data_IF_514657490453
#
_entry.id   IF_514657490453
#
_cell.length_a   1.000
_cell.length_b   1.000
_cell.length_c   1.000
_cell.angle_alpha   90.00
_cell.angle_beta   90.00
_cell.angle_gamma   90.00
#
_symmetry.space_group_name_H-M   'P 1'
#
loop_
_entity.id
_entity.type
_entity.pdbx_description
1 polymer ?
#
# COMPACT_ATOMS: atom_id res chain seq x y z
N UNK A 1 3.57 -7.16 2.09
CA UNK A 1 5.01 -6.69 1.27
C UNK A 1 5.54 -5.67 1.52
N UNK A 2 7.01 -4.87 1.03
CA UNK A 2 7.51 -4.14 0.93
C UNK A 2 7.19 -3.18 0.93
N UNK A 3 6.15 -2.61 -0.23
CA UNK A 3 5.51 -0.92 -0.21
C UNK A 3 4.72 -0.95 0.66
N UNK A 4 3.47 -2.05 1.44
CA UNK A 4 2.81 -2.03 2.37
C UNK A 4 3.63 -1.74 4.04
N UNK A 5 4.68 -2.01 4.10
CA UNK A 5 5.45 -2.07 5.32
C UNK A 5 6.50 -0.38 5.19
N UNK A 6 6.45 -0.10 4.29
CA UNK A 6 6.78 1.29 3.92
C UNK A 6 5.91 2.13 4.23
N UNK A 7 4.96 2.22 3.91
CA UNK A 7 3.74 3.32 4.25
C UNK A 7 3.61 3.12 5.67
N UNK A 8 3.36 2.17 6.26
CA UNK A 8 3.11 1.69 7.58
C UNK A 8 4.44 2.00 8.58
N UNK A 9 5.30 2.36 7.99
CA UNK A 9 6.41 2.66 8.90
C UNK A 9 7.29 1.67 9.19
N UNK A 10 7.18 0.21 8.84
CA UNK A 10 7.68 -0.91 9.64
C UNK A 10 8.89 -1.33 8.98
N UNK A 11 8.77 -0.45 7.34
CA UNK A 11 10.46 -0.60 6.82
C UNK A 11 10.63 0.86 6.42
N UNK A 12 11.38 1.43 7.47
CA UNK A 12 11.72 2.68 7.67
C UNK A 12 12.77 2.76 7.75
N UNK A 13 13.83 4.45 7.24
CA UNK A 13 14.93 4.67 7.78
C UNK A 13 15.57 4.47 8.96
N UNK A 14 14.42 4.49 9.89
CA UNK A 14 15.44 4.73 11.61
C UNK A 14 15.02 2.61 11.54
N UNK A 15 14.38 1.87 10.95
CA UNK A 15 14.49 0.30 11.39
C UNK A 15 16.01 0.06 10.46
N UNK A 16 16.24 0.15 9.01
CA UNK A 16 17.35 0.15 8.32
C UNK A 16 18.49 0.70 9.35
N UNK A 17 18.70 1.98 9.99
CA UNK A 17 19.77 2.07 10.55
C UNK A 17 19.77 1.43 11.52
N UNK A 18 18.62 0.71 12.64
CA UNK A 18 19.17 -0.14 13.65
C UNK A 18 19.22 -1.38 13.24
N UNK A 19 19.17 -1.70 12.27
CA UNK A 19 19.40 -3.26 11.57
C UNK A 19 21.26 -3.07 10.99
N UNK A 20 21.12 -1.85 10.68
CA UNK A 20 22.83 -1.88 10.35
C UNK A 20 23.61 -1.79 11.05
N UNK A 21 23.77 -0.96 12.41
CA UNK A 21 24.22 -1.27 13.76
C UNK A 21 24.31 -2.59 14.03
N UNK A 22 22.56 -3.03 14.40
CA UNK A 22 22.80 -4.38 15.32
C UNK A 22 23.25 -5.46 14.81
N UNK A 23 23.60 -5.68 13.47
CA UNK A 23 24.29 -6.24 12.54
C UNK A 23 25.87 -6.02 12.47
N UNK A 24 26.42 -5.07 12.74
CA UNK A 24 27.69 -4.58 12.70
C UNK A 24 28.32 -4.32 11.02
N UNK A 25 27.44 -4.14 10.18
CA UNK A 25 27.47 -4.46 8.95
C UNK A 25 28.63 -3.41 8.18
N UNK A 26 28.63 -2.60 9.20
CA UNK A 26 30.28 -1.66 9.07
C UNK A 26 31.59 -2.56 8.70
N UNK A 27 31.47 -3.19 9.69
CA UNK A 27 33.08 -4.07 10.17
C UNK A 27 33.07 -5.77 8.99
N UNK A 28 31.82 -6.16 8.27
CA UNK A 28 31.14 -7.41 7.09
C UNK A 28 32.11 -6.59 6.24
N UNK A 29 31.73 -5.79 5.71
CA UNK A 29 32.13 -5.01 4.23
C UNK A 29 32.39 -4.09 4.09
N UNK A 30 33.40 -4.20 3.18
CA UNK A 30 34.61 -2.54 3.02
C UNK A 30 33.64 -1.40 2.30
N UNK A 31 32.94 -1.77 1.64
CA UNK A 31 31.72 -0.80 0.94
C UNK A 31 30.76 -0.06 1.88
N UNK A 32 30.12 0.93 1.46
CA UNK A 32 29.31 1.67 2.37
C UNK A 32 27.81 2.39 1.16
N UNK A 33 27.30 1.11 0.81
CA UNK A 33 25.97 0.95 0.20
C UNK A 33 25.38 -0.14 0.14
N UNK A 34 23.84 0.43 0.59
CA UNK A 34 22.76 -0.68 0.85
C UNK A 34 21.91 -0.21 -0.71
N UNK A 35 21.58 -1.54 -1.12
CA UNK A 35 20.80 -1.75 -2.46
C UNK A 35 19.03 -2.21 -1.59
N UNK A 36 18.07 -1.08 -1.45
CA UNK A 36 17.32 -1.15 -1.43
C UNK A 36 16.34 -1.76 -2.58
N UNK A 37 15.05 -2.19 -2.33
CA UNK A 37 13.83 -2.48 -3.15
C UNK A 37 13.35 -1.21 -3.03
N UNK A 38 13.22 -0.79 -4.53
CA UNK A 38 12.77 0.40 -5.46
C UNK A 38 11.08 0.96 -4.57
N UNK A 39 10.63 -0.16 -3.99
CA UNK A 39 9.33 0.37 -3.48
C UNK A 39 9.32 0.49 -2.12
N UNK A 40 10.42 0.39 -1.06
CA UNK A 40 10.56 0.85 0.57
C UNK A 40 10.96 2.58 0.37
N UNK A 41 10.82 3.32 -0.87
CA UNK A 41 11.45 4.52 -0.67
C UNK A 41 10.18 5.34 -0.31
N UNK A 42 9.16 4.95 -0.58
CA UNK A 42 7.69 5.87 0.29
C UNK A 42 8.15 6.19 2.11
N UNK A 43 8.82 4.74 2.86
CA UNK A 43 9.24 4.75 4.13
C UNK A 43 10.63 4.93 4.48
N UNK A 44 11.34 5.14 3.20
CA UNK A 44 13.01 5.37 3.84
C UNK A 44 13.37 6.28 3.13
N UNK A 45 13.86 7.47 4.00
CA UNK A 45 14.61 8.61 3.28
C UNK A 45 16.41 8.63 3.32
N UNK A 46 16.72 8.43 1.78
CA UNK A 46 17.92 7.47 1.60
C UNK A 46 18.66 8.80 2.45
N UNK A 47 18.73 9.86 2.46
CA UNK A 47 19.62 10.81 3.30
C UNK A 47 20.10 10.45 4.87
N UNK A 48 18.79 10.16 5.50
CA UNK A 48 18.52 9.51 6.87
C UNK A 48 19.47 8.74 7.00
N UNK A 49 18.97 7.62 6.26
CA UNK A 49 19.98 6.28 6.22
C UNK A 49 21.55 6.92 6.30
N UNK A 50 22.22 7.24 5.20
CA UNK A 50 23.37 8.05 5.30
C UNK A 50 23.99 8.53 6.63
N UNK A 51 23.00 9.72 6.67
CA UNK A 51 23.49 10.39 7.89
C UNK A 51 23.65 9.65 9.57
N UNK A 52 22.80 8.67 9.55
CA UNK A 52 23.09 7.91 10.65
C UNK A 52 24.16 6.57 10.75
N UNK A 53 23.82 5.69 9.65
CA UNK A 53 24.73 4.78 9.35
C UNK A 53 26.17 5.01 8.78
N UNK A 54 26.43 6.16 7.48
CA UNK A 54 27.41 6.74 6.23
C UNK A 54 27.02 5.76 5.60
N UNK A 55 26.25 4.77 4.97
CA UNK A 55 26.19 3.91 4.42
C UNK A 55 24.70 4.54 3.23
N UNK A 56 25.34 4.61 2.34
CA UNK A 56 24.19 5.37 0.55
C UNK A 56 23.11 4.54 -0.12
N UNK A 57 22.37 4.70 0.50
CA UNK A 57 21.23 3.90 -0.16
C UNK A 57 21.23 4.15 -1.71
N UNK A 58 21.01 3.40 -2.31
CA UNK A 58 20.57 2.96 -4.22
C UNK A 58 19.48 2.22 -3.75
N UNK A 59 18.35 2.63 -4.84
CA UNK A 59 17.09 1.55 -5.22
C UNK A 59 17.09 0.94 -6.09
N UNK A 60 17.65 -0.09 -5.58
CA UNK A 60 17.41 -1.79 -6.70
C UNK A 60 15.92 -1.56 -7.89
N UNK A 61 15.93 -3.02 -8.27
CA UNK A 61 14.72 -2.66 -9.35
C UNK A 61 13.44 -3.56 -8.15
N UNK A 62 12.31 -3.30 -8.84
CA UNK A 62 11.11 -3.63 -8.77
C UNK A 62 11.02 -5.16 -8.31
N UNK A 63 11.96 -6.04 -9.08
CA UNK A 63 11.47 -7.64 -8.58
C UNK A 63 13.09 -8.02 -8.11
N UNK A 64 13.03 -8.99 -7.34
CA UNK A 64 14.16 -9.45 -6.78
C UNK A 64 14.94 -10.35 -7.61
N UNK A 65 14.60 -11.12 -8.68
CA UNK A 65 14.96 -11.75 -9.62
C UNK A 65 15.81 -10.84 -10.87
N UNK A 66 15.83 -9.64 -10.91
CA UNK A 66 16.57 -8.80 -11.52
C UNK A 66 17.73 -7.87 -10.99
N UNK A 67 17.89 -8.27 -9.88
CA UNK A 67 19.34 -8.30 -9.29
C UNK A 67 20.01 -8.77 -9.88
N UNK A 68 20.84 -9.83 -9.94
CA UNK A 68 21.37 -10.41 -10.91
C UNK A 68 21.96 -9.42 -11.99
N UNK A 69 20.98 -9.32 -12.93
CA UNK A 69 21.21 -8.15 -14.12
C UNK A 69 21.48 -7.18 -14.17
N UNK A 70 20.84 -6.20 -12.62
CA UNK A 70 21.32 -5.26 -12.12
C UNK A 70 22.57 -4.52 -11.86
N UNK A 71 22.76 -5.52 -11.11
CA UNK A 71 24.32 -5.78 -10.60
C UNK A 71 25.55 -5.63 -11.77
N UNK A 72 25.05 -6.54 -12.53
CA UNK A 72 25.61 -6.47 -13.82
C UNK A 72 26.12 -5.49 -14.91
N UNK A 73 24.76 -4.90 -14.89
CA UNK A 73 25.11 -3.51 -15.41
C UNK A 73 25.60 -2.70 -14.59
N UNK A 74 26.20 -2.59 -13.43
CA UNK A 74 27.10 -1.19 -12.93
C UNK A 74 26.01 -0.61 -11.79
N UNK A 75 24.77 -1.44 -11.51
CA UNK A 75 23.87 -0.86 -11.08
C UNK A 75 22.65 -0.13 -11.15
N UNK A 76 23.24 -0.26 -12.54
CA UNK A 76 22.00 0.95 -13.71
C UNK A 76 20.67 -0.21 -13.93
N UNK A 77 19.62 0.59 -13.67
CA UNK A 77 18.44 0.22 -13.59
C UNK A 77 17.75 0.69 -15.52
N UNK A 78 17.42 -1.06 -15.96
CA UNK A 78 16.19 -0.48 -17.27
C UNK A 78 14.78 0.05 -16.77
N UNK A 79 14.46 0.27 -17.68
CA UNK A 79 12.83 0.99 -17.47
C UNK A 79 12.49 0.40 -17.28
N UNK A 80 12.35 -1.19 -17.16
CA UNK A 80 11.31 -2.36 -17.15
C UNK A 80 11.78 -2.68 -15.80
N UNK A 81 12.54 -3.09 -15.16
CA UNK A 81 13.31 -3.37 -13.88
C UNK A 81 12.64 -2.04 -12.82
N UNK A 82 11.99 -0.99 -13.40
CA UNK A 82 11.30 0.13 -12.65
C UNK A 82 10.38 -0.32 -12.54
N UNK A 83 9.30 -0.83 -13.26
CA UNK A 83 8.18 -0.82 -13.45
C UNK A 83 7.18 -2.11 -13.00
N UNK A 84 6.53 -1.83 -11.99
CA UNK A 84 5.32 -2.63 -11.32
C UNK A 84 4.34 -2.48 -12.79
N UNK A 85 4.08 -4.18 -13.26
CA UNK A 85 2.77 -4.46 -14.61
C UNK A 85 1.85 -4.81 -12.88
N UNK A 86 0.40 -4.33 -13.22
CA UNK A 86 -0.52 -4.35 -12.89
C UNK A 86 -1.30 -5.23 -13.65
N UNK A 87 -0.78 -6.67 -13.53
CA UNK A 87 -1.53 -7.66 -14.38
C UNK A 87 -3.32 -7.81 -14.41
N UNK A 88 -4.16 -8.47 -14.65
CA UNK A 88 -5.56 -8.59 -14.42
C UNK A 88 -5.44 -9.50 -13.22
N UNK A 89 -4.51 -10.82 -13.42
CA UNK A 89 -4.41 -11.70 -12.31
C UNK A 89 -3.74 -10.84 -11.04
N UNK A 90 -2.85 -9.78 -10.91
CA UNK A 90 -2.47 -8.94 -9.78
C UNK A 90 -3.64 -8.88 -9.24
N UNK A 91 -4.58 -7.80 -9.71
CA UNK A 91 -5.74 -7.07 -9.53
C UNK A 91 -7.12 -8.39 -8.83
N UNK A 92 -7.11 -9.36 -9.47
CA UNK A 92 -7.99 -10.78 -8.86
C UNK A 92 -7.79 -11.39 -7.84
N UNK A 93 -5.87 -11.39 -7.17
CA UNK A 93 -5.65 -11.75 -5.70
C UNK A 93 -6.08 -10.79 -4.79
N UNK A 94 -6.26 -9.53 -5.44
CA UNK A 94 -6.31 -8.34 -4.68
C UNK A 94 -7.96 -7.82 -4.25
N UNK A 95 -8.60 -8.67 -5.50
CA UNK A 95 -9.70 -7.96 -5.40
C UNK A 95 -11.01 -8.16 -4.49
N UNK A 96 -10.78 -9.68 -3.90
CA UNK A 96 -11.29 -10.46 -3.01
C UNK A 96 -11.54 -9.72 -1.26
N UNK A 97 -10.05 -8.87 -1.01
CA UNK A 97 -9.91 -8.70 -0.11
C UNK A 97 -10.41 -7.16 0.08
N UNK A 98 -10.05 -6.00 -1.01
CA UNK A 98 -10.61 -5.39 -1.39
C UNK A 98 -12.18 -4.92 -1.04
N UNK A 99 -13.12 -6.06 -1.74
CA UNK A 99 -14.49 -6.39 -1.54
C UNK A 99 -14.71 -6.58 -0.56
N UNK A 100 -14.30 -7.41 0.21
CA UNK A 100 -14.12 -7.91 1.65
C UNK A 100 -14.43 -6.45 2.61
N UNK A 101 -13.28 -5.56 2.56
CA UNK A 101 -12.97 -4.57 3.09
C UNK A 101 -14.49 -3.36 3.02
N UNK A 102 -15.07 -3.51 1.62
CA UNK A 102 -15.77 -2.34 1.55
C UNK A 102 -17.35 -2.95 1.62
N UNK A 103 -17.58 -4.31 2.01
CA UNK A 103 -18.66 -4.63 2.26
C UNK A 103 -19.64 -4.05 3.38
N UNK A 104 -18.80 -4.02 4.58
CA UNK A 104 -19.35 -3.43 5.65
C UNK A 104 -19.91 -2.23 5.64
N UNK A 105 -19.30 -1.21 4.73
CA UNK A 105 -19.89 0.44 4.16
C UNK A 105 -20.95 0.06 3.21
N UNK A 106 -21.38 -0.62 2.36
CA UNK A 106 -22.21 -1.40 1.65
C UNK A 106 -23.19 -1.53 2.45
N UNK A 107 -23.09 -3.11 3.40
CA UNK A 107 -24.41 -3.39 4.22
C UNK A 107 -25.14 -1.87 4.81
N UNK A 108 -24.36 -0.90 4.91
CA UNK A 108 -24.51 0.27 6.31
C UNK A 108 -25.31 1.00 5.45
N UNK A 109 -24.60 1.35 4.42
CA UNK A 109 -25.71 2.02 3.17
C UNK A 109 -26.95 1.88 3.25
N UNK A 110 -27.09 -0.06 2.61
CA UNK A 110 -27.99 0.04 2.05
C UNK A 110 -29.22 -0.24 3.52
N UNK A 111 -28.79 -0.97 4.05
CA UNK A 111 -30.04 -0.75 5.86
C UNK A 111 -30.16 0.49 5.92
N UNK A 112 -29.57 1.52 6.01
CA UNK A 112 -30.02 3.04 6.12
C UNK A 112 -30.91 3.20 5.39
N UNK A 113 -30.54 3.31 3.70
CA UNK A 113 -31.59 3.65 2.48
C UNK A 113 -32.88 2.82 2.80
N UNK A 114 -32.80 1.43 3.10
CA UNK A 114 -34.15 0.65 3.52
C UNK A 114 -35.26 1.40 4.91
N UNK A 115 -34.36 2.02 6.17
CA UNK A 115 -34.86 2.75 7.08
C UNK A 115 -35.35 3.33 6.84
N UNK A 116 -35.13 4.44 6.19
CA UNK A 116 -35.71 6.19 5.36
C UNK A 116 -36.68 5.36 4.23
N UNK A 117 -36.80 4.88 3.70
CA UNK A 117 -37.68 4.20 2.98
C UNK A 117 -38.85 3.93 3.45
N UNK A 118 -38.79 2.85 4.93
CA UNK A 118 -39.55 2.52 5.62
C UNK A 118 -40.27 3.76 6.41
N UNK A 119 -39.17 4.58 6.49
CA UNK A 119 -39.62 5.78 7.53
C UNK A 119 -40.70 6.61 7.29
N UNK A 120 -40.06 6.92 5.44
CA UNK A 120 -40.99 7.69 4.34
C UNK A 120 -42.59 7.27 4.45
N UNK A 121 -42.51 5.58 4.23
CA UNK A 121 -43.65 5.56 3.77
C UNK A 121 -44.71 5.58 5.06
N UNK A 122 -43.90 5.10 6.33
CA UNK A 122 -45.01 5.24 8.09
C UNK A 122 -45.15 6.50 7.82
N UNK A 123 -44.57 7.29 7.86
CA UNK A 123 -44.87 9.07 7.78
C UNK A 123 -45.31 9.47 6.48
N UNK A 124 -45.93 9.19 5.51
CA UNK A 124 -46.13 9.81 4.48
C UNK A 124 -47.59 9.06 3.43
N UNK A 125 -47.65 7.71 4.02
CA UNK A 125 -48.58 6.97 3.86
C UNK A 125 -50.01 7.19 4.30
N UNK A 126 -49.86 7.34 5.72
CA UNK A 126 -51.41 7.91 6.16
C UNK A 126 -51.91 9.29 6.07
N UNK A 127 -51.12 10.13 5.29
CA UNK A 127 -51.67 11.06 4.73
C UNK A 127 -52.30 11.26 3.34
N UNK A 128 -51.89 10.38 2.74
CA UNK A 128 -53.03 10.22 1.21
C UNK A 128 -53.73 9.27 1.44
N UNK A 129 -54.29 8.88 2.49
CA UNK A 129 -55.65 8.14 1.86
C UNK A 129 -56.93 8.63 2.36
N UNK A 130 -57.15 9.75 3.38
CA UNK A 130 -57.66 10.17 3.84
C UNK A 130 -58.93 11.59 3.27
N UNK A 131 -58.61 11.28 1.20
CA UNK A 131 -59.09 12.69 0.75
C UNK A 131 -59.65 11.95 -0.46
N UNK A 132 -60.30 10.37 -0.38
CA UNK A 132 -60.99 10.22 -2.04
C UNK A 132 -62.60 9.81 -1.53
N UNK A 133 -63.39 9.99 -0.25
CA UNK A 133 -64.89 9.79 -0.30
C UNK A 133 -65.50 11.02 0.03
N UNK A 134 -65.33 11.79 -0.87
CA UNK A 134 -66.99 12.82 -1.07
C UNK A 134 -66.58 13.70 -2.30
N UNK A 135 -67.85 13.31 -3.04
CA UNK A 135 -68.89 13.35 -4.63
C UNK A 135 -69.65 12.46 -5.17
#
# INVERSE_FOLDING_TARGET
NVWCAAGKGSFSAAEIARRVEGTGLKDIVRHRTLILPQLSAPGVAAHAVALRTGFTVLYGPVRARDIPAYLKAGKSKTGEMGRIGFSAADRLILGPVEFLQASPIAGILAAGMLVLEALARRLFLPAAWGRQEVL
#
